data_IF_848602742827
#
_entry.id   IF_848602742827
#
_cell.length_a   1.000
_cell.length_b   1.000
_cell.length_c   1.000
_cell.angle_alpha   90.00
_cell.angle_beta   90.00
_cell.angle_gamma   90.00
#
_symmetry.space_group_name_H-M   'P 1'
#
loop_
_entity.id
_entity.type
_entity.pdbx_description
1 polymer ?
#
# COMPACT_ATOMS: atom_id res chain seq x y z
N UNK A 1 -12.82 -4.53 10.55
CA UNK A 1 -13.66 -4.93 8.85
C UNK A 1 -14.46 -4.74 8.17
N UNK A 2 -15.39 -3.96 9.25
CA UNK A 2 -16.61 -3.09 8.82
C UNK A 2 -15.91 -1.81 8.32
N UNK A 3 -14.99 -1.04 8.82
CA UNK A 3 -14.53 0.29 7.89
C UNK A 3 -14.02 0.13 7.14
N UNK A 4 -13.59 -1.16 7.00
CA UNK A 4 -12.64 -1.50 5.50
C UNK A 4 -13.34 -1.67 4.63
N UNK A 5 -14.69 -2.61 4.72
CA UNK A 5 -15.79 -2.68 4.09
C UNK A 5 -16.54 -0.67 3.40
N UNK A 6 -16.58 -0.27 4.22
CA UNK A 6 -16.94 1.54 4.32
C UNK A 6 -16.53 2.12 3.06
N UNK A 7 -14.79 1.56 3.44
CA UNK A 7 -13.94 2.95 3.17
C UNK A 7 -13.67 2.82 1.31
N UNK A 8 -13.42 4.27 1.06
CA UNK A 8 -13.39 4.02 -0.61
C UNK A 8 -12.19 3.30 -1.49
N UNK A 9 -11.38 4.07 -0.14
CA UNK A 9 -9.88 3.92 -0.40
C UNK A 9 -9.03 3.28 0.65
N UNK A 10 -8.16 2.46 0.77
CA UNK A 10 -7.29 2.22 1.55
C UNK A 10 -5.38 2.67 1.55
N UNK A 11 -5.48 2.97 2.69
CA UNK A 11 -4.22 3.94 3.02
C UNK A 11 -3.22 3.32 4.07
N UNK A 12 -2.17 2.66 3.50
CA UNK A 12 -0.95 1.43 3.88
C UNK A 12 0.45 2.42 4.35
N UNK A 13 0.80 2.29 5.42
CA UNK A 13 2.33 2.42 5.55
C UNK A 13 2.55 1.44 5.87
N UNK A 14 3.84 1.58 4.97
CA UNK A 14 4.46 0.04 4.73
C UNK A 14 5.96 0.51 6.04
N UNK A 15 5.79 -0.02 7.09
CA UNK A 15 6.97 0.18 8.19
C UNK A 15 7.09 -1.97 8.14
N UNK A 16 8.80 -1.94 7.81
CA UNK A 16 8.93 -3.26 8.36
C UNK A 16 9.83 -3.14 9.44
N UNK A 17 9.84 -4.39 9.94
CA UNK A 17 10.69 -4.63 11.44
C UNK A 17 11.48 -5.85 11.31
N UNK A 18 13.19 -5.58 10.79
CA UNK A 18 13.45 -6.97 10.51
C UNK A 18 13.24 -7.66 9.20
N UNK A 19 12.46 -6.80 8.12
CA UNK A 19 12.68 -7.48 6.99
C UNK A 19 10.94 -7.69 6.95
N UNK A 20 10.50 -7.81 8.06
CA UNK A 20 8.56 -8.25 8.08
C UNK A 20 8.16 -6.83 8.16
N UNK A 21 7.23 -6.82 7.03
CA UNK A 21 5.82 -6.40 7.44
C UNK A 21 4.75 -6.48 8.56
N UNK A 22 4.36 -5.56 9.27
CA UNK A 22 2.57 -5.80 10.06
C UNK A 22 2.01 -7.08 9.52
N UNK A 23 1.85 -8.19 9.94
CA UNK A 23 1.01 -9.37 9.87
C UNK A 23 0.07 -8.48 9.36
N UNK A 24 -1.03 -7.83 10.21
CA UNK A 24 -2.46 -7.52 10.28
C UNK A 24 -2.58 -6.37 9.36
N UNK A 25 -1.41 -5.34 9.03
CA UNK A 25 -1.54 -4.50 8.09
C UNK A 25 -1.26 -5.70 6.71
N UNK A 26 -0.69 -6.37 6.17
CA UNK A 26 -0.74 -7.28 5.12
C UNK A 26 -1.96 -8.29 4.71
N UNK A 27 -2.52 -8.38 6.30
CA UNK A 27 -4.09 -9.22 6.03
C UNK A 27 -5.09 -8.02 5.71
N UNK A 28 -4.88 -6.85 6.01
CA UNK A 28 -6.19 -5.86 5.31
C UNK A 28 -5.62 -5.53 4.08
N UNK A 29 -4.57 -5.32 4.10
CA UNK A 29 -4.13 -5.12 2.22
C UNK A 29 -4.52 -5.94 1.31
N UNK A 30 -4.00 -7.78 1.73
CA UNK A 30 -5.34 -8.85 0.68
C UNK A 30 -6.37 -8.32 1.06
N UNK A 31 -7.48 -8.27 1.95
CA UNK A 31 -8.93 -8.20 2.30
C UNK A 31 -9.22 -6.65 0.80
N UNK A 32 -8.41 -5.82 1.42
CA UNK A 32 -9.11 -4.39 0.48
C UNK A 32 -8.97 -5.21 -1.12
N UNK A 33 -7.71 -5.63 -1.75
CA UNK A 33 -7.22 -6.31 -2.97
C UNK A 33 -8.89 -7.11 -3.30
N UNK A 34 -8.85 -8.21 -2.76
CA UNK A 34 -10.18 -8.73 -2.83
C UNK A 34 -11.52 -8.65 -2.78
N UNK A 35 -11.50 -7.63 -2.59
CA UNK A 35 -12.74 -6.74 -2.37
C UNK A 35 -12.85 -5.12 -3.72
N UNK A 36 -11.52 -5.45 -4.76
CA UNK A 36 -11.48 -4.41 -4.95
C UNK A 36 -11.36 -2.89 -4.66
N UNK A 37 -10.65 -2.48 -3.61
CA UNK A 37 -10.60 -1.58 -3.34
C UNK A 37 -9.22 -1.18 -3.11
N UNK A 38 -9.18 0.29 -3.80
CA UNK A 38 -7.54 0.88 -4.08
C UNK A 38 -6.90 0.78 -3.17
N UNK A 39 -5.63 0.26 -3.36
CA UNK A 39 -4.32 0.65 -1.99
C UNK A 39 -3.17 1.24 -2.51
N UNK A 40 -3.38 2.56 -1.64
CA UNK A 40 -2.38 3.17 -1.61
C UNK A 40 -1.42 3.02 -0.42
N UNK A 41 0.01 2.78 -0.77
CA UNK A 41 1.27 2.26 0.07
C UNK A 41 1.56 3.64 0.27
N UNK A 42 2.98 4.28 1.64
CA UNK A 42 3.29 4.90 1.54
C UNK A 42 4.82 4.32 2.46
N UNK A 43 5.74 3.82 1.42
CA UNK A 43 6.92 3.69 2.23
C UNK A 43 7.84 4.74 2.61
N UNK A 44 8.18 4.94 3.66
CA UNK A 44 9.38 6.34 4.06
C UNK A 44 10.58 5.76 3.84
N UNK A 45 11.23 4.47 4.58
CA UNK A 45 12.03 3.83 4.26
C UNK A 45 12.27 2.99 3.24
N UNK A 46 13.55 2.77 1.87
CA UNK A 46 13.49 1.62 1.04
C UNK A 46 13.83 0.80 2.02
N UNK A 47 12.89 -0.74 2.03
CA UNK A 47 13.24 -2.12 2.35
C UNK A 47 12.62 -3.00 1.00
N UNK A 48 12.84 -4.05 0.96
CA UNK A 48 12.43 -5.28 -0.04
C UNK A 48 11.51 -5.05 0.89
N UNK A 49 10.10 -5.31 -0.50
CA UNK A 49 8.73 -6.07 0.20
C UNK A 49 8.29 -6.93 -0.35
N UNK A 50 7.13 -7.63 0.33
CA UNK A 50 6.51 -9.02 -0.26
C UNK A 50 5.92 -8.86 -1.45
N UNK A 51 6.53 -9.61 -2.34
CA UNK A 51 5.77 -9.67 -3.52
C UNK A 51 4.32 -9.51 -3.72
N UNK A 52 3.46 -10.42 -3.34
CA UNK A 52 2.52 -10.10 -2.85
C UNK A 52 1.67 -9.24 -2.45
N UNK A 53 2.36 -8.10 -1.67
CA UNK A 53 1.86 -7.30 -1.63
C UNK A 53 2.25 -5.74 -2.37
N UNK A 54 3.37 -6.01 -3.00
CA UNK A 54 4.06 -4.75 -4.85
C UNK A 54 2.77 -5.34 -5.64
N UNK A 55 2.09 -6.46 -5.77
CA UNK A 55 1.28 -6.54 -6.96
C UNK A 55 -0.40 -6.73 -6.52
N UNK A 56 -0.47 -6.06 -5.13
CA UNK A 56 -1.94 -5.77 -4.39
C UNK A 56 -2.30 -4.13 -4.81
N UNK A 57 -1.17 -3.55 -5.17
CA UNK A 57 -1.10 -2.10 -4.97
C UNK A 57 -1.84 -1.07 -6.12
N UNK A 58 -2.46 -0.07 -5.81
CA UNK A 58 -2.86 1.16 -6.72
C UNK A 58 -2.17 2.36 -6.99
N UNK A 59 -1.09 2.46 -5.52
CA UNK A 59 -0.29 3.65 -6.04
C UNK A 59 1.02 3.27 -4.55
N UNK A 60 1.93 3.23 -5.11
CA UNK A 60 3.46 3.14 -4.18
C UNK A 60 4.09 4.70 -4.43
N UNK A 61 4.13 5.09 -3.07
CA UNK A 61 4.64 6.06 -2.71
C UNK A 61 5.69 6.53 -2.12
N UNK A 62 6.54 6.78 -1.66
CA UNK A 62 7.56 6.30 -0.82
C UNK A 62 8.67 7.98 -0.77
N UNK A 63 7.62 9.13 -1.07
CA UNK A 63 8.47 10.27 -0.09
C UNK A 63 7.43 11.36 -0.01
N UNK A 64 7.68 12.43 0.96
CA UNK A 64 6.80 12.98 1.32
C UNK A 64 5.68 13.81 0.19
N UNK A 65 6.40 14.64 -0.49
CA UNK A 65 6.05 15.06 -2.01
C UNK A 65 4.89 14.43 -2.39
N UNK A 66 5.15 13.20 -3.07
CA UNK A 66 4.62 12.43 -4.23
C UNK A 66 3.47 11.74 -2.60
N UNK A 67 3.41 11.73 -1.79
CA UNK A 67 2.40 11.52 -0.65
C UNK A 67 1.18 12.93 -0.93
N UNK A 68 1.79 14.17 -1.07
CA UNK A 68 1.16 15.60 -0.83
C UNK A 68 0.51 15.73 -2.15
N UNK A 69 1.40 15.36 -3.36
CA UNK A 69 0.76 15.84 -5.10
C UNK A 69 -0.24 14.45 -4.92
N UNK A 70 -0.52 13.57 -4.39
CA UNK A 70 -1.29 12.03 -5.01
C UNK A 70 -2.84 12.56 -5.08
N UNK A 71 -3.26 12.69 -6.31
CA UNK A 71 -4.93 12.68 -6.48
C UNK A 71 -5.46 11.49 -6.45
N UNK A 72 -6.47 11.82 -5.05
CA UNK A 72 -7.19 10.74 -4.80
C UNK A 72 -8.83 10.46 -5.53
N UNK A 73 -9.15 11.58 -6.49
CA UNK A 73 -10.12 11.64 -7.80
C UNK A 73 -9.67 10.60 -9.15
N UNK A 74 -8.46 10.97 -9.12
CA UNK A 74 -7.91 10.68 -10.51
C UNK A 74 -7.51 9.31 -10.39
N UNK A 75 -7.03 9.04 -8.77
CA UNK A 75 -6.47 7.34 -8.96
C UNK A 75 -5.83 6.56 -9.76
N UNK A 76 -4.43 7.84 -10.37
CA UNK A 76 -3.46 7.58 -11.03
C UNK A 76 -2.79 5.85 -10.45
N UNK A 77 -2.60 4.96 -11.35
CA UNK A 77 -1.76 3.94 -11.16
C UNK A 77 -0.38 3.98 -10.95
N UNK A 78 0.49 3.54 -10.13
CA UNK A 78 1.92 4.07 -9.92
C UNK A 78 2.44 2.44 -9.49
N UNK A 79 3.25 1.85 -10.16
CA UNK A 79 4.07 0.68 -9.75
C UNK A 79 4.65 0.72 -9.09
N UNK A 80 4.78 -0.37 -7.99
CA UNK A 80 6.15 -0.67 -7.54
C UNK A 80 7.52 -0.50 -7.24
N UNK A 81 8.54 0.30 -7.15
CA UNK A 81 9.46 0.46 -7.22
C UNK A 81 10.71 0.51 -6.57
N UNK A 82 11.70 -0.97 -6.19
CA UNK A 82 11.98 -1.66 -5.07
C UNK A 82 12.70 -2.80 -5.24
N UNK A 83 13.60 -3.38 -4.41
CA UNK A 83 13.45 -4.90 -4.51
C UNK A 83 12.19 -5.78 -3.81
N UNK A 84 12.14 -7.03 -4.30
CA UNK A 84 11.76 -8.19 -3.48
C UNK A 84 12.01 -8.90 -2.65
N UNK A 85 11.08 -9.45 -1.85
CA UNK A 85 11.42 -10.31 -1.47
C UNK A 85 9.73 -11.72 -1.25
#
# INVERSE_FOLDING_TARGET
MLELTRADVVVAVLDDHEGITDPGTAFEIGAAHVRNKPVITFQEKAAAVNLMLTESLQAYLTDLAARRAYDFEAMAHRAFVGDYI
#
